data_IF_048619464046
#
_entry.id   IF_048619464046
#
_cell.length_a   1.000
_cell.length_b   1.000
_cell.length_c   1.000
_cell.angle_alpha   90.00
_cell.angle_beta   90.00
_cell.angle_gamma   90.00
#
_symmetry.space_group_name_H-M   'P 1'
#
loop_
_entity.id
_entity.type
_entity.pdbx_description
1 polymer ?
#
# COMPACT_ATOMS: atom_id res chain seq x y z
N UNK A 1 -10.52 -8.83 15.08
CA UNK A 1 -11.94 -7.43 14.60
C UNK A 1 -11.35 -6.12 14.52
N UNK A 2 -10.98 -5.69 13.40
CA UNK A 2 -10.25 -4.58 13.89
C UNK A 2 -11.26 -3.09 13.76
N UNK A 3 -11.31 -2.59 14.64
CA UNK A 3 -12.28 -1.64 14.82
C UNK A 3 -11.25 -0.08 14.02
N UNK A 4 -11.82 0.29 12.95
CA UNK A 4 -11.73 1.37 12.92
C UNK A 4 -12.75 2.70 13.37
N UNK A 5 -11.98 3.75 13.81
CA UNK A 5 -12.83 4.29 14.34
C UNK A 5 -12.27 6.08 13.78
N UNK A 6 -13.02 6.69 12.92
CA UNK A 6 -13.05 7.60 12.44
C UNK A 6 -13.89 8.91 13.34
N UNK A 7 -12.96 9.75 14.04
CA UNK A 7 -13.23 10.66 14.76
C UNK A 7 -13.83 12.02 14.05
N UNK A 8 -14.81 12.82 13.62
CA UNK A 8 -14.90 13.67 13.02
C UNK A 8 -15.81 14.33 14.00
N UNK A 9 -15.23 15.80 14.53
CA UNK A 9 -15.75 16.96 14.98
C UNK A 9 -16.47 16.95 14.51
N UNK A 10 -18.44 17.00 15.09
CA UNK A 10 -19.14 17.70 14.19
C UNK A 10 -19.84 19.04 14.90
N UNK A 11 -19.79 19.97 14.21
CA UNK A 11 -20.60 20.92 14.66
C UNK A 11 -22.22 20.72 14.30
N UNK A 12 -23.41 20.67 15.19
CA UNK A 12 -25.06 20.86 15.53
C UNK A 12 -25.51 20.26 14.22
N UNK A 13 -26.36 19.85 14.93
CA UNK A 13 -27.67 18.87 14.20
C UNK A 13 -28.85 19.92 14.15
N UNK A 14 -29.09 19.96 12.56
CA UNK A 14 -30.37 20.26 12.18
C UNK A 14 -31.23 18.85 11.77
N UNK A 15 -32.45 18.37 12.35
CA UNK A 15 -33.39 17.01 12.27
C UNK A 15 -34.06 17.81 10.96
N UNK A 16 -33.88 16.26 10.10
CA UNK A 16 -34.52 16.69 8.83
C UNK A 16 -35.14 15.29 8.94
N UNK A 17 -36.76 15.25 8.35
CA UNK A 17 -37.57 13.60 8.54
C UNK A 17 -37.17 12.76 7.21
N UNK A 18 -36.64 11.26 8.45
CA UNK A 18 -36.39 10.13 7.52
C UNK A 18 -37.41 10.18 6.14
N UNK A 19 -37.55 10.08 4.94
CA UNK A 19 -38.00 9.19 4.10
C UNK A 19 -37.20 8.17 3.62
N UNK A 20 -37.52 6.91 3.77
CA UNK A 20 -37.00 5.65 3.64
C UNK A 20 -36.91 5.81 2.30
N UNK A 21 -36.37 5.51 1.73
CA UNK A 21 -35.42 4.89 0.35
C UNK A 21 -35.08 3.67 0.32
N UNK A 22 -36.02 2.59 0.45
CA UNK A 22 -35.09 1.65 -0.34
C UNK A 22 -34.67 1.40 -1.31
N UNK A 23 -33.42 1.30 -1.19
CA UNK A 23 -32.10 1.26 -2.21
C UNK A 23 -32.30 -0.28 -2.77
N UNK A 24 -32.90 -0.83 -3.75
CA UNK A 24 -32.20 -1.85 -4.15
C UNK A 24 -30.47 -1.38 -4.69
N UNK A 25 -30.07 -2.54 -3.99
CA UNK A 25 -28.60 -3.04 -4.17
C UNK A 25 -28.44 -3.86 -5.33
N UNK A 26 -28.66 -3.13 -6.40
CA UNK A 26 -28.30 -3.49 -7.99
C UNK A 26 -26.49 -3.34 -7.87
N UNK A 27 -25.97 -4.47 -8.49
CA UNK A 27 -24.71 -4.51 -9.07
C UNK A 27 -23.99 -3.10 -8.50
N UNK A 28 -23.24 -3.30 -7.74
CA UNK A 28 -21.84 -1.90 -7.34
C UNK A 28 -21.21 -1.73 -8.73
N UNK A 29 -21.86 -0.76 -9.20
CA UNK A 29 -21.17 0.07 -10.50
C UNK A 29 -19.43 0.09 -9.83
N UNK A 30 -18.25 -0.72 -10.40
CA UNK A 30 -17.57 -0.16 -10.26
C UNK A 30 -16.88 1.10 -10.86
N UNK A 31 -17.34 2.13 -11.15
CA UNK A 31 -16.69 3.05 -11.87
C UNK A 31 -16.06 3.66 -11.00
N UNK A 32 -14.35 4.05 -12.26
CA UNK A 32 -13.59 4.95 -11.08
C UNK A 32 -13.83 5.99 -10.34
N UNK A 33 -13.60 6.08 -9.51
CA UNK A 33 -13.95 7.53 -8.94
C UNK A 33 -13.30 8.83 -9.39
N UNK A 34 -12.00 8.61 -9.92
CA UNK A 34 -11.09 9.68 -11.14
C UNK A 34 -11.38 9.37 -12.12
N UNK A 35 -12.21 8.22 -12.66
CA UNK A 35 -12.42 7.92 -14.01
C UNK A 35 -11.03 7.25 -14.52
N UNK A 36 -10.77 6.84 -15.64
CA UNK A 36 -9.23 6.49 -16.09
C UNK A 36 -9.60 4.73 -16.74
N UNK A 37 -8.56 4.15 -16.76
CA UNK A 37 -8.23 2.81 -17.40
C UNK A 37 -8.98 1.60 -16.08
N UNK A 38 -9.72 1.03 -16.57
CA UNK A 38 -9.92 -0.12 -15.44
C UNK A 38 -8.52 -1.45 -16.06
N UNK A 39 -8.55 -1.83 -14.71
CA UNK A 39 -7.78 -3.37 -14.95
C UNK A 39 -8.15 -4.22 -14.18
N UNK A 40 -8.24 -5.60 -14.17
CA UNK A 40 -8.68 -6.71 -13.23
C UNK A 40 -7.71 -6.66 -12.47
N UNK A 41 -7.63 -6.81 -11.11
CA UNK A 41 -6.37 -7.24 -10.34
C UNK A 41 -6.47 -8.62 -10.21
N UNK A 42 -5.47 -9.13 -10.58
CA UNK A 42 -4.89 -10.28 -10.26
C UNK A 42 -5.11 -11.12 -8.92
N UNK A 43 -5.90 -12.03 -8.77
CA UNK A 43 -6.09 -12.84 -7.84
C UNK A 43 -4.96 -13.12 -6.57
N UNK A 44 -4.11 -13.17 -5.59
CA UNK A 44 -3.31 -13.95 -5.14
C UNK A 44 -3.57 -14.58 -3.96
N UNK A 45 -3.84 -16.29 -3.49
CA UNK A 45 -4.13 -16.91 -2.44
C UNK A 45 -3.53 -16.14 -1.12
N UNK A 46 -4.85 -15.96 -0.36
CA UNK A 46 -4.03 -15.12 0.77
C UNK A 46 -3.21 -13.80 0.63
N UNK A 47 -3.18 -12.98 -0.31
CA UNK A 47 -2.44 -12.15 -0.66
C UNK A 47 -3.25 -10.58 -1.01
N UNK A 48 -2.80 -9.88 -0.92
CA UNK A 48 -3.63 -8.19 -0.97
C UNK A 48 -3.12 -7.19 -2.22
N UNK A 49 -1.60 -7.57 -2.82
CA UNK A 49 -0.40 -6.98 -3.20
C UNK A 49 -1.64 -6.71 -5.00
N UNK A 50 -1.56 -5.77 -5.19
CA UNK A 50 -2.05 -5.31 -6.45
C UNK A 50 -1.54 -5.51 -7.97
N UNK A 51 -1.79 -7.55 -8.43
CA UNK A 51 -1.05 -7.26 -9.69
C UNK A 51 -1.90 -7.48 -10.70
N UNK A 52 -1.93 -6.70 -11.40
CA UNK A 52 -1.93 -5.85 -13.06
C UNK A 52 -2.03 -7.40 -14.10
N UNK A 53 -2.44 -7.76 -15.04
CA UNK A 53 -2.36 -8.62 -16.68
C UNK A 53 -2.23 -7.25 -16.86
N UNK A 54 -0.96 -7.13 -17.78
CA UNK A 54 0.12 -5.95 -18.22
C UNK A 54 0.74 -7.02 -19.41
N UNK A 55 0.53 -6.16 -20.57
CA UNK A 55 1.32 -6.60 -21.79
C UNK A 55 2.73 -5.69 -21.80
N UNK A 56 4.06 -6.43 -21.78
CA UNK A 56 4.91 -5.69 -22.43
C UNK A 56 5.97 -6.61 -23.22
N UNK A 57 6.13 -5.63 -24.83
CA UNK A 57 6.91 -6.07 -25.78
C UNK A 57 6.29 -7.60 -25.86
N UNK A 58 4.75 -7.19 -26.61
CA UNK A 58 3.86 -8.55 -26.53
C UNK A 58 3.66 -9.43 -25.61
N UNK A 59 4.40 -9.72 -24.26
CA UNK A 59 4.38 -10.75 -23.78
C UNK A 59 3.24 -10.08 -22.62
N UNK A 60 2.33 -10.51 -22.17
CA UNK A 60 0.99 -10.93 -21.80
C UNK A 60 1.20 -11.54 -20.07
N UNK A 61 0.76 -11.39 -18.95
CA UNK A 61 1.43 -11.73 -17.54
C UNK A 61 1.24 -10.72 -16.32
N UNK A 62 1.52 -11.13 -15.66
CA UNK A 62 1.31 -10.73 -14.12
C UNK A 62 2.41 -9.18 -13.91
N UNK A 63 2.05 -8.41 -13.48
CA UNK A 63 2.62 -7.34 -13.44
C UNK A 63 2.65 -6.48 -11.42
N UNK A 64 3.37 -6.45 -11.14
CA UNK A 64 2.96 -6.21 -9.58
C UNK A 64 2.80 -4.31 -9.55
N UNK A 65 1.97 -3.47 -9.00
CA UNK A 65 2.05 -2.07 -8.83
C UNK A 65 2.75 -1.71 -7.28
N UNK A 66 3.90 -1.20 -7.18
CA UNK A 66 4.65 -1.85 -6.27
C UNK A 66 4.91 0.07 -5.78
N UNK A 67 4.66 0.60 -5.73
CA UNK A 67 4.34 1.73 -4.48
C UNK A 67 5.96 1.75 -3.39
N UNK A 68 6.59 0.70 -3.43
CA UNK A 68 7.73 0.85 -3.06
C UNK A 68 8.92 0.68 -4.16
N UNK A 69 8.68 0.69 -5.18
CA UNK A 69 9.72 0.42 -5.84
C UNK A 69 9.91 1.64 -6.63
N UNK A 70 11.28 2.38 -6.50
CA UNK A 70 11.59 3.61 -7.53
C UNK A 70 11.58 3.51 -8.84
N UNK A 71 11.65 2.13 -9.15
CA UNK A 71 12.17 1.90 -10.58
C UNK A 71 11.27 0.69 -11.25
N UNK A 72 10.27 0.78 -12.49
CA UNK A 72 9.97 -0.64 -13.17
C UNK A 72 11.36 -1.32 -13.46
N UNK A 73 10.82 -2.52 -13.38
CA UNK A 73 11.41 -3.55 -13.74
C UNK A 73 10.69 -5.34 -14.41
N UNK A 74 11.23 -5.66 -15.56
CA UNK A 74 10.90 -6.51 -15.99
C UNK A 74 11.54 -8.05 -15.62
N UNK A 75 11.43 -9.27 -16.08
CA UNK A 75 11.61 -10.40 -15.70
C UNK A 75 12.81 -11.10 -16.49
N UNK A 76 14.31 -10.87 -16.33
CA UNK A 76 15.12 -11.40 -17.19
C UNK A 76 14.98 -12.27 -17.46
N UNK A 77 14.38 -14.10 -16.73
CA UNK A 77 13.90 -14.63 -17.09
C UNK A 77 12.98 -15.04 -18.41
N UNK A 78 12.25 -13.78 -18.41
CA UNK A 78 11.17 -13.69 -19.65
C UNK A 78 11.42 -13.06 -20.10
N UNK A 79 12.04 -11.89 -20.32
CA UNK A 79 12.55 -10.67 -21.73
C UNK A 79 13.96 -10.86 -21.98
N UNK A 80 14.67 -11.15 -22.60
CA UNK A 80 16.18 -10.99 -22.41
C UNK A 80 17.00 -10.20 -22.64
N UNK A 81 18.32 -10.23 -21.78
CA UNK A 81 18.89 -9.49 -21.67
C UNK A 81 19.62 -9.86 -20.15
N UNK A 82 21.14 -9.02 -19.70
CA UNK A 82 21.40 -9.42 -17.98
C UNK A 82 20.85 -8.78 -17.16
N UNK A 83 20.80 -9.69 -16.06
CA UNK A 83 20.37 -9.25 -15.07
C UNK A 83 20.78 -7.96 -14.14
N UNK A 84 20.06 -6.87 -13.77
CA UNK A 84 20.47 -5.47 -13.78
C UNK A 84 21.05 -4.63 -14.98
N UNK A 85 20.72 -5.05 -16.08
CA UNK A 85 21.08 -4.07 -17.11
C UNK A 85 19.43 -3.23 -17.60
N UNK A 86 19.71 -2.33 -18.43
CA UNK A 86 18.41 -1.63 -18.96
C UNK A 86 18.10 -1.83 -19.85
N UNK A 87 16.64 -2.29 -20.03
CA UNK A 87 16.01 -2.00 -21.67
C UNK A 87 14.57 -1.10 -21.87
N UNK A 88 14.72 -0.77 -22.89
CA UNK A 88 13.68 -0.41 -23.26
C UNK A 88 12.51 -1.15 -24.17
N UNK A 89 11.29 -0.97 -23.44
CA UNK A 89 9.96 -1.80 -23.72
C UNK A 89 8.65 -1.38 -23.98
N UNK A 90 7.88 -1.62 -24.98
CA UNK A 90 6.52 -1.11 -25.16
C UNK A 90 5.76 -1.81 -23.90
N UNK A 91 4.68 -0.79 -23.67
CA UNK A 91 3.89 -1.28 -22.11
C UNK A 91 2.41 -1.24 -22.50
N UNK A 92 1.52 -1.98 -21.97
CA UNK A 92 0.10 -1.57 -22.19
C UNK A 92 0.19 -0.27 -21.16
N UNK A 93 0.21 0.54 -20.74
CA UNK A 93 -0.44 1.60 -20.19
C UNK A 93 -1.04 2.75 -20.77
N UNK A 94 -1.92 3.23 -20.02
CA UNK A 94 -2.86 4.51 -20.49
C UNK A 94 -1.59 5.65 -21.20
N UNK A 95 -1.58 5.80 -22.29
CA UNK A 95 -0.52 6.97 -22.93
C UNK A 95 0.60 6.99 -22.95
N UNK A 96 1.46 5.78 -22.65
CA UNK A 96 3.07 5.09 -22.18
C UNK A 96 3.19 4.66 -23.89
N UNK A 97 3.45 4.58 -24.34
CA UNK A 97 3.91 3.47 -25.55
C UNK A 97 5.29 2.73 -25.26
N UNK A 98 6.22 3.13 -24.86
CA UNK A 98 7.44 2.97 -24.04
C UNK A 98 7.72 3.55 -22.58
N UNK A 99 8.58 2.16 -22.47
CA UNK A 99 9.23 2.54 -20.94
C UNK A 99 10.63 2.30 -20.76
N UNK A 100 11.41 2.64 -20.24
CA UNK A 100 12.85 2.24 -19.47
C UNK A 100 12.67 1.31 -18.65
N UNK A 101 12.82 0.16 -18.55
CA UNK A 101 12.77 -1.12 -17.53
C UNK A 101 14.11 -1.27 -17.15
N UNK A 102 14.41 -1.54 -15.72
CA UNK A 102 15.34 -2.43 -15.46
C UNK A 102 15.12 -4.04 -15.18
N UNK A 103 16.37 -4.80 -16.15
CA UNK A 103 15.91 -6.43 -15.97
C UNK A 103 16.34 -6.79 -14.26
N UNK A 104 15.64 -8.05 -14.08
CA UNK A 104 15.39 -8.13 -12.83
C UNK A 104 15.16 -9.74 -12.83
N UNK A 105 15.17 -10.60 -11.63
CA UNK A 105 14.65 -11.68 -11.28
C UNK A 105 13.70 -11.99 -10.79
N UNK A 106 12.66 -12.53 -10.81
CA UNK A 106 11.54 -12.76 -10.29
C UNK A 106 11.05 -14.76 -10.18
N UNK A 107 10.89 -15.04 -9.19
CA UNK A 107 11.26 -16.53 -8.61
C UNK A 107 9.66 -16.71 -8.50
N UNK A 108 8.09 -15.88 -8.12
CA UNK A 108 7.27 -16.02 -7.76
C UNK A 108 6.44 -16.26 -8.50
N UNK A 109 5.96 -17.90 -8.49
CA UNK A 109 4.57 -17.67 -9.28
C UNK A 109 3.36 -17.40 -8.48
N UNK A 110 2.39 -16.67 -9.47
CA UNK A 110 1.73 -15.99 -8.35
C UNK A 110 0.36 -17.31 -9.16
N UNK A 111 0.29 -18.06 -10.14
CA UNK A 111 -0.83 -18.67 -10.12
C UNK A 111 0.01 -19.93 -11.35
N UNK A 112 -0.43 -21.09 -11.71
CA UNK A 112 0.10 -22.50 -12.46
C UNK A 112 0.20 -21.99 -13.75
N UNK A 113 1.57 -21.96 -14.02
CA UNK A 113 2.15 -21.44 -14.72
C UNK A 113 2.02 -20.35 -14.84
N UNK A 114 2.04 -19.39 -14.31
CA UNK A 114 2.34 -17.97 -14.74
C UNK A 114 3.24 -17.12 -13.27
N UNK A 115 4.16 -16.88 -13.82
CA UNK A 115 5.11 -15.84 -12.88
C UNK A 115 4.81 -14.63 -13.23
N UNK A 116 5.40 -13.71 -11.79
CA UNK A 116 5.50 -12.40 -12.02
C UNK A 116 6.45 -11.83 -13.31
N UNK A 117 5.73 -10.70 -14.18
CA UNK A 117 6.51 -10.77 -15.57
C UNK A 117 7.56 -9.26 -15.00
N UNK A 118 6.78 -8.56 -14.21
CA UNK A 118 7.93 -7.30 -13.89
C UNK A 118 7.07 -6.64 -12.71
N UNK A 119 7.77 -5.58 -12.60
CA UNK A 119 6.81 -4.40 -11.33
C UNK A 119 6.59 -2.93 -12.19
N UNK A 120 5.68 -2.47 -11.86
CA UNK A 120 5.85 -1.03 -12.56
C UNK A 120 5.74 0.03 -11.09
N UNK A 121 7.04 0.32 -10.67
CA UNK A 121 7.19 1.12 -9.96
C UNK A 121 6.91 3.07 -9.51
N UNK A 122 7.67 3.63 -8.98
CA UNK A 122 7.36 5.30 -8.81
C UNK A 122 7.24 5.66 -10.11
N UNK A 123 8.63 5.41 -10.90
CA UNK A 123 8.61 5.93 -12.19
C UNK A 123 7.83 6.14 -13.37
N UNK A 124 6.95 4.75 -13.33
CA UNK A 124 5.50 4.68 -14.13
C UNK A 124 4.34 5.36 -13.18
N UNK A 125 4.26 4.95 -12.03
CA UNK A 125 3.05 5.21 -11.18
C UNK A 125 2.73 6.69 -10.87
N UNK A 126 3.71 7.31 -11.08
CA UNK A 126 3.82 8.92 -10.80
C UNK A 126 2.98 9.69 -11.66
N UNK A 127 2.83 8.84 -12.65
CA UNK A 127 2.26 9.30 -14.04
C UNK A 127 0.58 9.47 -14.43
N UNK A 128 -0.06 8.63 -12.77
CA UNK A 128 -1.37 8.49 -13.01
C UNK A 128 -1.93 8.79 -11.59
N UNK A 129 -2.62 8.92 -11.24
CA UNK A 129 -3.91 8.33 -10.11
C UNK A 129 -4.03 7.47 -10.08
N UNK A 130 -3.63 6.62 -9.34
CA UNK A 130 -4.04 5.13 -9.18
C UNK A 130 -4.74 5.07 -7.92
N UNK A 131 -5.67 4.11 -8.53
CA UNK A 131 -6.98 4.15 -7.73
C UNK A 131 -6.96 2.17 -7.39
N UNK A 132 -6.99 1.44 -6.37
CA UNK A 132 -6.94 0.66 -5.71
C UNK A 132 -8.26 -0.16 -5.26
N UNK A 133 -8.78 -0.83 -5.23
CA UNK A 133 -10.60 -1.46 -5.09
C UNK A 133 -9.99 -2.96 -4.88
N UNK A 134 -10.92 -3.45 -4.22
CA UNK A 134 -10.81 -4.74 -4.18
C UNK A 134 -10.40 -5.63 -5.45
N UNK A 135 -11.22 -5.53 -6.49
CA UNK A 135 -10.80 -6.46 -7.19
C UNK A 135 -10.55 -5.85 -8.75
N UNK A 136 -10.58 -4.55 -8.80
CA UNK A 136 -9.84 -3.64 -9.67
C UNK A 136 -8.59 -2.53 -9.26
N UNK A 137 -8.26 -2.32 -10.18
CA UNK A 137 -7.19 -1.13 -10.57
C UNK A 137 -7.58 -0.06 -11.59
N UNK A 138 -7.82 1.36 -11.39
CA UNK A 138 -8.01 1.95 -12.34
C UNK A 138 -6.51 2.62 -12.57
N UNK A 139 -6.18 3.55 -13.44
CA UNK A 139 -5.10 4.12 -14.23
C UNK A 139 -5.37 5.61 -14.99
N UNK A 140 -5.71 6.94 -14.16
CA UNK A 140 -6.22 8.09 -14.95
C UNK A 140 -5.01 8.76 -15.30
N UNK A 141 -5.05 9.27 -16.00
CA UNK A 141 -3.70 10.36 -16.91
C UNK A 141 -4.17 12.10 -15.89
N UNK A 142 -5.02 11.85 -15.45
CA UNK A 142 -6.10 12.87 -14.22
C UNK A 142 -6.06 12.77 -13.13
N UNK A 143 -6.11 13.86 -12.65
CA UNK A 143 -6.50 13.71 -10.87
C UNK A 143 -7.68 14.04 -10.51
N UNK A 144 -8.08 13.34 -9.35
CA UNK A 144 -9.34 13.54 -8.56
C UNK A 144 -9.57 15.02 -8.11
N UNK A 145 -10.92 14.80 -8.32
CA UNK A 145 -11.64 16.72 -7.46
C UNK A 145 -11.65 15.82 -6.38
N UNK A 146 -11.10 16.76 -5.44
CA UNK A 146 -10.78 17.03 -3.84
C UNK A 146 -11.80 16.60 -3.12
N UNK A 147 -13.42 17.63 -3.36
CA UNK A 147 -14.72 17.37 -2.96
C UNK A 147 -15.57 16.34 -3.31
N UNK A 148 -15.35 15.88 -4.51
CA UNK A 148 -15.62 14.37 -5.34
C UNK A 148 -15.14 13.32 -3.58
N UNK A 149 -14.06 13.12 -3.78
CA UNK A 149 -13.18 11.95 -2.89
C UNK A 149 -13.96 12.64 -1.71
N UNK A 150 -14.27 13.53 -0.68
CA UNK A 150 -14.40 13.69 0.06
C UNK A 150 -15.62 13.22 0.55
N UNK A 151 -16.73 13.79 -0.44
CA UNK A 151 -18.32 13.40 -0.49
C UNK A 151 -18.62 11.61 -0.80
N UNK A 152 -17.45 10.78 -0.73
CA UNK A 152 -17.62 9.72 -0.99
C UNK A 152 -16.97 9.20 0.22
N UNK A 153 -16.61 9.67 1.05
CA UNK A 153 -16.11 9.66 2.32
C UNK A 153 -14.63 9.44 2.48
N UNK A 154 -13.67 9.48 1.77
CA UNK A 154 -12.56 9.59 1.24
C UNK A 154 -11.57 10.59 2.47
N UNK A 155 -10.90 10.09 3.19
CA UNK A 155 -9.75 11.21 3.88
C UNK A 155 -8.65 11.01 3.39
N UNK A 156 -8.16 12.23 3.28
CA UNK A 156 -6.81 12.36 2.84
C UNK A 156 -5.93 12.13 3.96
N UNK A 157 -4.13 11.98 3.85
CA UNK A 157 -3.68 11.52 4.78
C UNK A 157 -2.21 11.77 4.25
N UNK A 158 -1.57 11.85 2.75
CA UNK A 158 -0.10 12.56 2.66
C UNK A 158 -0.84 13.86 2.05
N UNK A 159 0.02 14.65 2.43
CA UNK A 159 0.03 15.97 1.65
C UNK A 159 1.80 16.42 1.31
N UNK A 160 2.63 16.09 2.21
CA UNK A 160 4.03 16.43 2.20
C UNK A 160 4.88 15.74 0.60
N UNK A 161 3.93 15.07 -0.73
CA UNK A 161 5.00 14.64 -1.11
C UNK A 161 5.11 13.28 -0.81
N UNK A 162 5.50 12.85 -2.38
CA UNK A 162 5.89 11.50 -2.31
C UNK A 162 7.34 11.29 -2.22
N UNK A 163 7.82 10.71 -0.76
CA UNK A 163 9.36 10.79 -0.26
C UNK A 163 10.42 10.04 -0.75
N UNK A 164 11.30 10.47 -1.03
CA UNK A 164 12.51 9.27 -1.32
C UNK A 164 13.34 9.13 0.50
N UNK A 165 13.64 7.88 0.68
CA UNK A 165 14.89 7.60 2.18
C UNK A 165 15.74 8.80 2.41
N UNK A 166 16.47 9.08 0.98
CA UNK A 166 17.63 9.93 0.88
C UNK A 166 17.26 11.13 0.64
N UNK A 167 16.97 11.91 1.33
CA UNK A 167 16.49 13.61 0.90
C UNK A 167 17.69 14.19 -0.09
N UNK A 168 18.55 13.29 -0.44
CA UNK A 168 20.28 13.50 -1.35
C UNK A 168 19.79 13.62 -2.45
N UNK A 169 18.98 12.18 -2.69
CA UNK A 169 18.15 12.07 -4.28
C UNK A 169 16.76 12.39 -4.25
N UNK A 170 16.26 13.51 -3.51
CA UNK A 170 15.57 13.96 -3.99
C UNK A 170 15.56 15.52 -4.84
N UNK A 171 15.24 14.81 -6.42
CA UNK A 171 15.50 16.29 -7.05
C UNK A 171 16.16 15.39 -8.17
N UNK A 172 17.13 14.41 -8.35
CA UNK A 172 17.88 13.11 -8.89
C UNK A 172 16.81 12.89 -10.20
N UNK A 173 15.48 13.97 -10.11
CA UNK A 173 14.99 12.99 -11.39
C UNK A 173 14.43 11.46 -10.69
N UNK A 174 13.97 10.64 -9.74
CA UNK A 174 13.90 9.64 -9.39
C UNK A 174 12.45 9.71 -8.59
N UNK A 175 11.28 9.04 -9.37
CA UNK A 175 10.02 9.15 -8.22
C UNK A 175 10.04 9.43 -6.77
N UNK A 176 9.32 9.76 -5.79
CA UNK A 176 9.59 9.82 -4.48
C UNK A 176 8.42 8.42 -3.99
N UNK A 177 8.37 7.34 -3.74
CA UNK A 177 7.71 6.55 -2.90
C UNK A 177 6.53 7.42 -1.59
N UNK A 178 5.39 7.05 -1.73
CA UNK A 178 3.83 7.68 -0.99
C UNK A 178 4.47 7.59 0.54
N UNK A 179 4.54 8.49 1.48
CA UNK A 179 4.49 8.55 2.82
C UNK A 179 3.60 9.72 3.56
N UNK A 180 3.09 8.18 4.60
CA UNK A 180 2.25 9.09 5.46
C UNK A 180 2.72 9.33 6.98
N UNK A 181 2.05 10.00 7.92
CA UNK A 181 2.65 10.18 9.34
C UNK A 181 2.05 8.83 9.75
N UNK A 182 2.04 7.98 11.08
CA UNK A 182 2.04 7.46 11.96
C UNK A 182 1.96 7.92 13.37
N UNK A 183 1.16 7.89 14.22
CA UNK A 183 1.45 7.45 15.26
C UNK A 183 1.03 6.55 16.17
N UNK A 184 1.78 6.30 17.16
CA UNK A 184 1.61 4.86 18.42
C UNK A 184 1.92 6.15 19.48
N UNK A 185 1.13 6.23 20.72
CA UNK A 185 1.02 6.54 21.78
C UNK A 185 1.83 8.05 21.81
N UNK A 186 2.66 8.46 22.19
CA UNK A 186 3.56 9.90 21.91
C UNK A 186 4.54 9.24 20.99
N UNK A 187 4.92 8.60 20.26
CA UNK A 187 5.66 8.37 18.69
C UNK A 187 5.06 8.72 17.67
N UNK A 188 5.59 9.72 17.43
CA UNK A 188 5.23 10.22 15.51
C UNK A 188 5.98 9.40 14.41
N UNK A 189 5.59 9.14 13.20
CA UNK A 189 6.81 8.59 12.73
C UNK A 189 6.68 8.67 10.83
N UNK A 190 7.67 8.57 10.25
CA UNK A 190 7.54 8.62 9.07
C UNK A 190 7.12 7.60 8.88
N UNK A 191 6.04 6.70 7.70
CA UNK A 191 5.89 5.21 7.32
C UNK A 191 5.57 5.09 6.02
N UNK A 192 6.31 4.80 5.00
CA UNK A 192 7.02 4.48 3.74
C UNK A 192 5.24 3.31 3.67
N UNK A 193 4.28 4.10 2.04
CA UNK A 193 3.74 3.21 1.48
C UNK A 193 4.14 1.82 0.43
N UNK A 194 4.04 0.61 0.75
CA UNK A 194 5.12 0.07 -0.18
C UNK A 194 3.87 -1.21 -0.34
N UNK A 195 3.63 -0.59 -1.67
CA UNK A 195 1.77 -2.09 -2.51
C UNK A 195 2.96 -3.63 -2.94
N UNK A 196 4.11 -3.28 -2.90
CA UNK A 196 4.83 -4.37 -3.77
C UNK A 196 5.26 -5.85 -1.96
N UNK A 197 5.12 -4.79 -0.71
CA UNK A 197 5.70 -5.70 0.69
C UNK A 197 3.86 -5.93 0.96
N UNK A 198 4.27 -7.64 1.31
CA UNK A 198 3.27 -8.03 1.98
C UNK A 198 4.02 -9.57 2.94
N UNK A 199 3.54 -9.60 4.04
CA UNK A 199 4.12 -10.78 5.17
C UNK A 199 2.75 -12.17 4.86
N UNK A 200 1.47 -12.06 4.34
CA UNK A 200 0.89 -13.46 3.93
C UNK A 200 -0.25 -13.93 5.16
N UNK A 201 0.70 -13.25 6.50
CA UNK A 201 -0.04 -14.05 7.79
C UNK A 201 -0.74 -12.98 8.68
N UNK A 202 -0.42 -11.98 8.49
CA UNK A 202 -1.18 -11.07 9.47
C UNK A 202 -1.65 -9.98 8.43
N UNK A 203 -2.96 -9.71 8.48
CA UNK A 203 -3.69 -8.67 7.66
C UNK A 203 -3.87 -7.13 7.99
N UNK A 204 -3.36 -7.19 8.98
CA UNK A 204 -2.98 -5.49 9.27
C UNK A 204 -1.49 -5.13 9.92
N UNK A 205 -0.28 -5.95 9.45
CA UNK A 205 1.24 -5.45 10.02
C UNK A 205 1.78 -4.03 9.29
N UNK A 206 2.48 -3.98 9.74
CA UNK A 206 3.20 -3.11 10.31
C UNK A 206 4.36 -2.82 10.08
N UNK A 207 5.55 -2.93 8.91
CA UNK A 207 7.09 -3.06 9.16
C UNK A 207 7.79 -1.97 10.34
N UNK A 208 8.64 -2.13 11.08
CA UNK A 208 9.08 -1.14 11.66
C UNK A 208 11.03 -1.58 11.67
N UNK A 209 11.30 -0.75 11.85
CA UNK A 209 12.85 -0.39 12.06
C UNK A 209 13.63 -0.71 12.98
N UNK A 210 14.97 -1.13 13.52
CA UNK A 210 15.33 -1.25 14.88
C UNK A 210 15.69 0.13 15.47
N UNK A 211 15.36 1.14 15.20
CA UNK A 211 15.36 2.66 15.57
C UNK A 211 14.22 3.00 16.26
N UNK A 212 12.75 2.78 15.43
CA UNK A 212 11.33 2.50 15.62
C UNK A 212 10.99 2.00 16.73
N UNK A 213 11.71 0.24 16.77
CA UNK A 213 11.33 -0.24 18.25
C UNK A 213 11.88 0.53 19.53
N UNK A 214 13.71 0.45 19.08
CA UNK A 214 14.23 1.19 20.53
C UNK A 214 13.48 2.61 21.27
N UNK A 215 13.00 3.14 20.15
CA UNK A 215 12.47 4.47 20.23
C UNK A 215 10.70 3.98 20.98
N UNK A 216 9.93 3.26 20.45
CA UNK A 216 8.43 2.69 20.94
C UNK A 216 9.14 2.11 22.48
N UNK A 217 9.96 1.00 22.61
CA UNK A 217 10.74 0.65 24.22
C UNK A 217 11.01 1.77 24.84
N UNK A 218 11.70 2.70 24.60
CA UNK A 218 12.00 3.66 25.26
C UNK A 218 10.89 5.02 26.05
N UNK A 219 9.87 4.78 25.07
CA UNK A 219 8.81 5.86 25.34
C UNK A 219 7.57 5.16 26.25
N UNK A 220 7.80 3.81 26.51
CA UNK A 220 7.10 2.93 27.47
C UNK A 220 5.80 2.59 26.97
N UNK A 221 6.24 2.34 25.38
CA UNK A 221 4.86 1.74 24.62
C UNK A 221 5.52 -0.28 24.68
N UNK A 222 4.43 -0.92 25.94
CA UNK A 222 4.90 -1.96 25.61
C UNK A 222 4.29 -3.21 24.23
N UNK A 223 5.37 -3.76 24.30
CA UNK A 223 5.59 -4.43 22.84
C UNK A 223 5.61 -5.83 23.46
N UNK A 224 4.90 -6.60 23.01
CA UNK A 224 4.62 -8.34 23.21
C UNK A 224 5.09 -8.97 22.07
N UNK A 225 6.35 -9.66 22.41
CA UNK A 225 6.62 -10.56 21.48
C UNK A 225 5.49 -12.13 21.04
N UNK A 226 4.94 -12.02 19.97
CA UNK A 226 4.14 -13.20 20.00
C UNK A 226 4.13 -14.31 19.19
N UNK A 227 5.25 -13.90 17.90
CA UNK A 227 5.62 -15.13 17.31
C UNK A 227 6.98 -14.48 16.24
N UNK A 228 7.34 -15.45 15.38
CA UNK A 228 8.43 -14.89 14.11
C UNK A 228 7.17 -15.73 12.72
N UNK A 229 7.89 -14.71 11.86
CA UNK A 229 7.13 -14.69 10.35
C UNK A 229 8.29 -14.69 9.20
N UNK A 230 7.82 -15.63 8.35
CA UNK A 230 9.28 -15.73 7.48
C UNK A 230 9.16 -14.86 5.86
N UNK A 231 9.75 -14.00 5.87
CA UNK A 231 9.37 -12.93 4.05
C UNK A 231 10.56 -13.31 3.72
N UNK A 232 9.87 -13.58 2.15
CA UNK A 232 10.69 -13.59 1.17
C UNK A 232 11.15 -12.05 0.33
N UNK A 233 11.94 -11.89 0.87
CA UNK A 233 13.11 -10.85 0.42
C UNK A 233 13.53 -10.60 -0.89
N UNK A 234 14.54 -9.21 -1.47
CA UNK A 234 15.58 -9.91 -2.55
C UNK A 234 16.90 -10.54 -2.12
N UNK A 235 17.28 -10.55 -1.05
CA UNK A 235 17.93 -11.11 -0.12
C UNK A 235 18.10 -12.51 0.04
N UNK A 236 16.54 -13.44 -0.28
CA UNK A 236 16.39 -14.74 -0.12
C UNK A 236 15.47 -14.50 1.21
N UNK A 237 14.87 -15.62 1.99
CA UNK A 237 14.19 -15.71 3.15
C UNK A 237 14.39 -15.25 4.32
N UNK A 238 13.77 -14.15 4.76
CA UNK A 238 14.31 -13.60 6.33
C UNK A 238 13.16 -14.00 7.62
N UNK A 239 13.84 -13.78 8.52
CA UNK A 239 13.26 -14.60 9.86
C UNK A 239 12.74 -13.34 10.47
N UNK A 240 11.33 -12.37 10.76
CA UNK A 240 10.74 -11.30 11.35
C UNK A 240 10.40 -11.50 12.67
N UNK A 241 10.70 -11.05 13.70
CA UNK A 241 9.75 -10.91 14.62
C UNK A 241 8.36 -9.92 14.98
N UNK A 242 7.49 -10.78 15.54
CA UNK A 242 6.16 -10.14 15.65
C UNK A 242 5.54 -9.29 16.72
N UNK A 243 5.19 -8.57 17.09
CA UNK A 243 5.22 -7.62 18.40
C UNK A 243 3.38 -7.40 18.15
N UNK A 244 2.86 -7.78 19.31
CA UNK A 244 1.22 -6.61 19.59
C UNK A 244 1.51 -5.34 20.43
N UNK A 245 0.98 -4.92 19.89
CA UNK A 245 0.78 -3.10 20.75
C UNK A 245 -0.39 -3.47 21.87
N UNK A 246 0.15 -3.00 23.20
CA UNK A 246 -0.92 -3.38 24.53
C UNK A 246 -1.60 -1.88 24.34
N UNK A 247 -3.06 -1.66 24.18
CA UNK A 247 -4.04 -0.64 25.16
C UNK A 247 -3.72 1.01 24.29
N UNK A 248 -3.25 0.70 23.27
CA UNK A 248 -3.12 1.85 22.33
C UNK A 248 -2.95 1.59 20.86
N UNK A 249 -4.07 2.50 20.38
CA UNK A 249 -4.13 2.42 19.09
C UNK A 249 -3.07 2.68 17.55
N UNK A 250 -3.05 2.44 16.66
CA UNK A 250 -2.31 3.25 15.54
C UNK A 250 -3.09 4.42 15.11
N UNK A 251 -2.51 5.28 15.04
CA UNK A 251 -3.52 6.44 14.23
C UNK A 251 -2.87 6.92 12.93
N UNK A 252 -3.16 7.30 11.82
CA UNK A 252 -2.91 7.86 11.01
C UNK A 252 -3.59 8.64 11.10
N UNK A 253 -2.17 10.37 10.57
CA UNK A 253 -2.44 11.74 10.48
C UNK A 253 -2.42 12.52 8.88
N UNK A 254 -3.34 13.25 9.13
CA UNK A 254 -3.61 13.79 8.10
C UNK A 254 -3.04 15.67 8.99
N UNK A 255 -2.34 16.14 8.82
CA UNK A 255 -1.47 17.19 9.33
C UNK A 255 -2.30 18.55 8.98
N UNK A 256 -2.65 18.25 7.81
CA UNK A 256 -3.53 19.85 7.77
C UNK A 256 -5.06 19.66 8.36
N UNK A 257 -5.56 19.04 7.62
CA UNK A 257 -7.10 18.64 8.27
C UNK A 257 -7.42 18.38 9.52
N UNK A 258 -6.32 18.05 10.57
CA UNK A 258 -5.94 17.16 11.82
C UNK A 258 -7.24 15.76 11.71
N UNK A 259 -8.06 15.25 10.68
CA UNK A 259 -7.97 14.36 10.70
C UNK A 259 -7.66 13.10 10.84
N UNK A 260 -7.68 12.54 12.10
CA UNK A 260 -7.03 10.94 12.48
C UNK A 260 -8.03 9.58 11.88
N UNK A 261 -7.04 8.35 11.45
CA UNK A 261 -7.82 7.34 10.98
C UNK A 261 -7.03 6.60 12.19
N UNK A 262 -7.97 5.95 13.47
CA UNK A 262 -7.41 4.99 13.99
C UNK A 262 -7.76 3.27 14.04
N UNK A 263 -6.83 2.97 14.06
CA UNK A 263 -6.05 1.08 13.69
C UNK A 263 -6.18 0.59 15.17
N UNK A 264 -7.59 -0.31 16.07
CA UNK A 264 -7.06 -0.98 17.16
C UNK A 264 -6.39 -2.22 16.79
N UNK A 265 -6.78 -2.99 15.82
CA UNK A 265 -6.02 -4.70 15.78
C UNK A 265 -4.81 -4.20 14.91
N UNK A 266 -3.66 -4.35 15.08
CA UNK A 266 -2.46 -4.43 14.27
C UNK A 266 -1.22 -5.19 14.81
N UNK A 267 -0.40 -5.56 14.14
CA UNK A 267 0.47 -6.19 14.51
C UNK A 267 2.04 -5.10 13.91
N UNK A 268 3.32 -5.42 14.89
CA UNK A 268 4.19 -4.62 14.19
C UNK A 268 5.71 -5.88 13.88
N UNK A 269 5.80 -5.88 12.71
CA UNK A 269 6.67 -6.80 12.38
C UNK A 269 8.10 -6.15 12.49
N UNK A 270 9.34 -6.63 13.25
CA UNK A 270 10.89 -5.85 13.76
C UNK A 270 11.63 -6.24 12.02
N UNK A 271 11.52 -5.69 11.15
CA UNK A 271 12.57 -5.35 9.94
C UNK A 271 14.08 -5.09 10.53
N UNK A 272 14.78 -6.48 10.12
CA UNK A 272 16.25 -5.94 10.32
C UNK A 272 16.62 -5.46 10.00
N UNK A 273 18.16 -5.15 10.48
CA UNK A 273 18.80 -3.91 10.03
C UNK A 273 19.92 -4.40 8.47
N UNK A 274 19.74 -5.84 8.87
CA UNK A 274 20.85 -6.26 7.38
C UNK A 274 19.42 -6.69 5.83
N UNK A 275 18.16 -5.92 6.15
CA UNK A 275 17.27 -6.49 5.39
C UNK A 275 17.29 -5.76 4.49
N UNK A 276 16.97 -6.39 3.13
CA UNK A 276 17.04 -6.01 1.62
C UNK A 276 16.03 -4.70 1.71
N UNK A 277 16.63 -3.66 1.34
CA UNK A 277 16.11 -2.30 0.86
C UNK A 277 14.91 -1.52 2.21
N UNK A 278 14.22 -0.78 1.47
CA UNK A 278 13.09 0.22 2.22
C UNK A 278 13.79 0.42 3.63
N UNK A 279 13.13 0.78 4.43
CA UNK A 279 12.89 1.41 5.80
C UNK A 279 14.53 0.84 6.31
N UNK A 280 14.79 -0.58 5.82
CA UNK A 280 15.98 -1.41 7.07
C UNK A 280 17.15 -0.26 7.29
N UNK A 281 17.49 0.46 5.71
CA UNK A 281 18.84 0.87 5.39
C UNK A 281 18.64 2.64 6.79
N UNK A 282 17.74 2.87 6.95
CA UNK A 282 17.20 4.12 7.68
C UNK A 282 17.79 3.86 8.94
N UNK A 283 18.48 5.05 9.36
CA UNK A 283 19.19 5.03 10.76
C UNK A 283 18.03 5.95 11.69
N UNK A 284 17.16 6.49 11.16
CA UNK A 284 16.50 6.96 12.25
C UNK A 284 14.78 6.46 11.68
N UNK A 285 14.05 6.53 12.79
CA UNK A 285 12.92 5.42 13.32
C UNK A 285 12.00 5.99 12.03
N UNK A 286 11.58 4.93 11.19
CA UNK A 286 10.75 4.79 10.28
C UNK A 286 9.66 3.53 10.24
N UNK A 287 8.86 3.62 9.34
CA UNK A 287 8.00 2.35 9.33
C UNK A 287 7.64 2.10 7.67
N UNK A 288 6.79 1.20 7.48
CA UNK A 288 6.28 0.94 6.45
C UNK A 288 4.71 -0.07 6.26
N UNK A 289 3.88 0.57 5.53
CA UNK A 289 2.98 -0.33 5.42
C UNK A 289 2.22 -0.94 4.10
N UNK A 290 2.36 -2.26 4.39
CA UNK A 290 2.00 -3.24 3.01
C UNK A 290 0.84 -3.40 2.36
N UNK A 291 0.86 -3.99 1.37
CA UNK A 291 -0.53 -4.55 1.02
C UNK A 291 -1.77 -4.61 1.73
N UNK A 292 -1.14 -5.53 2.78
CA UNK A 292 -2.42 -6.36 3.64
C UNK A 292 -2.81 -5.11 4.34
N UNK A 293 -1.81 -4.30 5.15
CA UNK A 293 -2.13 -2.98 5.70
C UNK A 293 -3.35 -2.58 4.65
N UNK A 294 -2.77 -1.98 3.48
CA UNK A 294 -4.02 -0.95 3.20
C UNK A 294 -5.34 -1.55 2.52
N UNK A 295 -5.19 -3.07 2.65
CA UNK A 295 -6.47 -3.48 2.39
C UNK A 295 -7.83 -3.30 3.41
N UNK A 296 -7.22 -3.08 4.58
CA UNK A 296 -8.20 -2.40 5.33
C UNK A 296 -9.12 -1.45 5.01
N UNK A 297 -8.91 -0.78 4.09
CA UNK A 297 -9.28 0.09 2.98
C UNK A 297 -10.65 -0.24 1.66
N UNK A 298 -11.41 0.09 1.75
CA UNK A 298 -12.66 -0.19 0.68
C UNK A 298 -11.62 0.48 -0.96
N UNK A 299 -11.37 1.51 -0.43
CA UNK A 299 -10.24 1.84 -1.55
C UNK A 299 -9.33 2.74 -1.06
N UNK A 300 -7.91 2.72 -1.89
CA UNK A 300 -7.03 3.72 -1.54
C UNK A 300 -6.53 4.41 -2.81
N UNK A 301 -6.38 5.69 -3.20
CA UNK A 301 -5.97 6.49 -4.70
C UNK A 301 -4.79 7.18 -3.91
N UNK A 302 -3.66 6.95 -4.86
CA UNK A 302 -2.86 7.47 -5.09
C UNK A 302 -3.20 8.83 -6.29
N UNK A 303 -2.48 10.15 -5.82
CA UNK A 303 -2.87 10.88 -6.38
C UNK A 303 -1.75 11.86 -6.95
N UNK A 304 -0.35 11.31 -7.20
CA UNK A 304 0.85 12.10 -7.11
C UNK A 304 1.16 13.68 -7.33
N UNK A 305 0.08 14.12 -8.45
CA UNK A 305 0.08 15.30 -8.64
C UNK A 305 -0.22 16.39 -7.79
N UNK A 306 -1.65 15.97 -6.90
CA UNK A 306 -1.49 16.39 -5.85
C UNK A 306 -1.03 16.37 -4.78
N UNK A 307 -0.47 15.35 -4.55
CA UNK A 307 0.69 14.81 -3.46
C UNK A 307 -0.14 14.42 -2.31
N UNK A 308 -1.17 13.32 -2.71
CA UNK A 308 -1.70 13.12 -1.70
C UNK A 308 -2.46 11.60 -1.84
N UNK A 309 -2.70 10.74 -0.63
CA UNK A 309 -2.72 9.81 -0.40
C UNK A 309 -4.06 9.61 -0.22
N UNK A 310 -5.36 9.26 -0.59
CA UNK A 310 -6.83 8.82 -0.01
C UNK A 310 -7.24 7.29 0.62
N UNK A 311 -7.98 7.26 1.43
CA UNK A 311 -8.05 6.32 2.32
C UNK A 311 -9.24 6.69 2.29
N UNK A 312 -10.21 5.53 1.86
CA UNK A 312 -11.90 5.02 1.84
C UNK A 312 -12.13 4.33 3.14
N UNK A 313 -13.09 4.23 3.51
CA UNK A 313 -13.97 3.67 4.85
C UNK A 313 -13.60 2.49 5.10
N UNK A 314 -12.85 1.87 6.25
CA UNK A 314 -12.84 0.68 6.36
C UNK A 314 -13.74 -0.59 5.90
N UNK A 315 -12.93 -1.62 5.02
CA UNK A 315 -14.31 -2.28 4.34
C UNK A 315 -15.04 -3.05 5.46
N UNK A 316 -15.95 -3.38 5.38
CA UNK A 316 -16.84 -3.83 6.53
C UNK A 316 -16.57 -5.98 5.97
N UNK A 317 -16.04 -6.12 7.17
CA UNK A 317 -15.17 -7.67 7.46
C UNK A 317 -16.63 -8.20 7.25
N UNK A 318 -16.67 -8.99 6.00
CA UNK A 318 -17.24 -10.26 6.61
C UNK A 318 -16.87 -11.08 7.40
N UNK A 319 -18.10 -11.40 8.60
CA UNK A 319 -17.44 -11.82 9.87
C UNK A 319 -17.36 -13.42 9.48
N UNK A 320 -16.32 -13.51 8.51
CA UNK A 320 -15.84 -15.15 8.58
C UNK A 320 -16.04 -15.82 10.37
N UNK A 321 -16.47 -16.76 10.00
CA UNK A 321 -16.46 -17.75 11.38
C UNK A 321 -15.55 -17.50 11.96
N UNK A 322 -15.16 -17.15 13.26
CA UNK A 322 -13.91 -16.98 14.27
C UNK A 322 -13.88 -18.36 14.32
N UNK A 323 -12.73 -18.81 14.66
CA UNK A 323 -12.23 -20.26 15.42
C UNK A 323 -12.78 -21.73 14.45
N UNK A 324 -11.72 -21.78 13.26
CA UNK A 324 -11.26 -23.33 13.12
C UNK A 324 -10.64 -23.80 14.10
N UNK A 325 -10.77 -24.01 15.42
CA UNK A 325 -9.61 -25.45 15.81
C UNK A 325 -9.54 -26.22 14.75
N UNK A 326 -8.08 -26.76 14.60
CA UNK A 326 -7.36 -27.43 13.72
C UNK A 326 -7.15 -28.58 15.55
N UNK A 327 -7.92 -29.37 15.34
CA UNK A 327 -7.08 -30.57 16.20
C UNK A 327 -5.83 -31.23 15.07
#
# INVERSE_FOLDING_TARGET
>A
MAIVRILSLSLAAIAFPIVGFSMDIGETDQSALCGGRAYTRISVPNGASPYLELTADGVTGPFLLDYGATRSSLSAGVFSGPDGSMRKAAISLPGIERADFHLARYYLLLQPGKGQLGVIGDDLLSKFTVELTEGAAFLSPESCRPEALIARGLTPVAQTGFFSSDPSKIGAGLPNVPVVFLRLGDVRVWAQIDTGYEDFVYSHSVDINQALFDRLVGSGVRLDRINDIDIWTCDGREHRPVYRVEGRPLTIENESTKQIIEIEDFHLVLKPANACGGIADMTEPAAQLGASFLNLFGAVIFDPRNTTVWLGGPRETAVGPADGKSN
#
